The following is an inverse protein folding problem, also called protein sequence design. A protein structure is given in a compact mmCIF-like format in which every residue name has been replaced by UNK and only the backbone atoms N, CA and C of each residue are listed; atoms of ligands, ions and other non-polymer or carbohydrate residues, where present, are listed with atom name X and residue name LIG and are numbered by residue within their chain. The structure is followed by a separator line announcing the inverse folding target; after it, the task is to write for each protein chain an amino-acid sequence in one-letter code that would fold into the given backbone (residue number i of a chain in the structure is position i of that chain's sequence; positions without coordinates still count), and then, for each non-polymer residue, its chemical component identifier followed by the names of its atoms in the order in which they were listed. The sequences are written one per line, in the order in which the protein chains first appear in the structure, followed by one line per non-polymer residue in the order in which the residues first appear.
data_IF_251295333230
#
_entry.id   IF_251295333230
#
_cell.length_a   1.000
_cell.length_b   1.000
_cell.length_c   1.000
_cell.angle_alpha   90.00
_cell.angle_beta   90.00
_cell.angle_gamma   90.00
#
_symmetry.space_group_name_H-M   'P 1'
#
loop_
_entity.id
_entity.type
_entity.pdbx_description
1 polymer ?
#
# COMPACT_ATOMS: atom_id res chain seq x y z
N UNK A 1 16.34 12.16 -16.88
CA UNK A 1 15.46 12.11 -17.27
C UNK A 1 14.47 11.32 -17.08
N UNK A 2 12.98 11.53 -16.59
CA UNK A 2 11.94 11.15 -16.32
C UNK A 2 11.05 10.98 -17.31
N UNK A 3 9.96 10.15 -17.27
CA UNK A 3 8.91 10.12 -18.27
C UNK A 3 7.47 11.04 -18.24
N UNK A 4 6.97 11.76 -19.04
CA UNK A 4 6.33 13.75 -18.95
C UNK A 4 5.10 12.85 -17.73
N UNK A 5 4.69 11.92 -18.15
CA UNK A 5 3.42 11.75 -16.79
C UNK A 5 3.54 11.23 -15.42
N UNK A 6 4.92 10.91 -15.70
CA UNK A 6 5.98 10.56 -14.34
C UNK A 6 6.26 12.34 -13.44
N UNK A 7 6.15 12.93 -14.16
CA UNK A 7 6.68 14.69 -13.52
C UNK A 7 5.34 14.95 -13.18
N UNK A 8 4.24 15.36 -14.35
CA UNK A 8 2.94 15.47 -14.33
C UNK A 8 2.32 15.08 -12.85
N UNK A 9 2.52 14.02 -12.75
CA UNK A 9 1.44 13.22 -11.29
C UNK A 9 2.40 13.68 -9.97
N UNK A 10 3.89 13.58 -9.91
CA UNK A 10 4.80 14.41 -9.39
C UNK A 10 4.08 15.89 -8.76
N UNK A 11 3.92 16.83 -9.80
CA UNK A 11 3.14 17.74 -9.64
C UNK A 11 2.36 18.30 -8.60
N UNK A 12 1.36 16.99 -8.30
CA UNK A 12 -0.19 16.67 -7.60
C UNK A 12 -1.09 16.92 -8.29
N UNK A 13 -0.88 17.39 -9.79
CA UNK A 13 -1.87 17.69 -11.14
C UNK A 13 -2.93 16.70 -11.45
N UNK A 14 -2.43 15.63 -11.41
CA UNK A 14 -3.38 14.29 -11.79
C UNK A 14 -2.62 13.11 -11.77
N UNK A 15 -3.58 11.88 -11.82
CA UNK A 15 -3.05 10.45 -11.91
C UNK A 15 -2.18 10.87 -13.24
N UNK A 16 -1.19 9.17 -13.02
CA UNK A 16 0.05 9.19 -14.35
C UNK A 16 -1.26 8.47 -15.56
N UNK A 17 -1.74 8.10 -15.37
CA UNK A 17 -3.22 7.80 -16.81
C UNK A 17 -3.93 8.93 -16.96
N UNK A 18 -4.55 9.98 -16.61
CA UNK A 18 -5.06 10.88 -16.53
C UNK A 18 -4.23 12.13 -17.46
N UNK A 19 -2.67 11.95 -16.87
CA UNK A 19 -1.49 12.77 -17.47
C UNK A 19 -1.23 12.35 -18.73
N UNK A 20 -1.36 10.71 -18.96
CA UNK A 20 -1.25 9.91 -20.30
C UNK A 20 -2.29 10.99 -21.55
N UNK A 21 -3.57 11.24 -20.85
CA UNK A 21 -4.86 11.48 -21.60
C UNK A 21 -4.66 13.14 -21.99
N UNK A 22 -3.75 14.03 -21.02
CA UNK A 22 -3.72 14.88 -21.26
C UNK A 22 -2.95 15.63 -22.00
N UNK A 23 -1.83 14.40 -22.41
CA UNK A 23 -0.69 14.67 -22.95
C UNK A 23 -1.48 14.42 -24.56
N UNK A 24 -2.16 13.50 -24.83
CA UNK A 24 -3.04 12.95 -26.04
C UNK A 24 -3.75 14.01 -26.41
N UNK A 25 -4.57 14.51 -25.67
CA UNK A 25 -5.33 15.46 -25.47
C UNK A 25 -4.66 17.52 -26.16
N UNK A 26 -2.93 17.14 -25.94
CA UNK A 26 -2.49 18.44 -26.48
C UNK A 26 -2.79 19.33 -25.37
N UNK A 27 -2.83 19.30 -24.41
CA UNK A 27 -2.81 19.77 -23.07
C UNK A 27 -2.09 20.28 -22.43
N UNK A 28 -0.52 19.67 -22.96
CA UNK A 28 0.27 19.48 -22.16
C UNK A 28 1.85 20.00 -23.15
N UNK A 29 2.41 20.92 -22.67
CA UNK A 29 3.53 21.87 -23.36
C UNK A 29 4.90 21.46 -22.71
N UNK A 30 5.95 21.41 -23.54
CA UNK A 30 7.42 20.96 -22.94
C UNK A 30 8.35 22.17 -23.59
N UNK A 31 8.61 22.96 -22.59
CA UNK A 31 9.65 24.42 -23.14
C UNK A 31 8.94 24.81 -24.58
N UNK A 32 7.35 25.16 -24.06
CA UNK A 32 6.49 25.89 -25.06
C UNK A 32 6.15 25.39 -26.14
N UNK A 33 5.89 24.38 -26.24
CA UNK A 33 5.78 23.21 -27.70
C UNK A 33 5.14 22.19 -27.40
N UNK A 34 3.69 22.42 -27.35
CA UNK A 34 2.86 21.37 -27.66
C UNK A 34 3.33 19.66 -26.81
N UNK A 35 3.50 18.65 -26.24
CA UNK A 35 3.86 17.58 -26.64
C UNK A 35 2.30 16.88 -26.34
N UNK A 36 2.36 15.79 -28.09
CA UNK A 36 1.28 14.72 -27.46
C UNK A 36 1.47 13.32 -27.79
N UNK A 37 2.95 13.23 -27.76
CA UNK A 37 3.52 11.88 -27.72
C UNK A 37 3.80 11.16 -26.40
N UNK A 38 2.93 10.09 -26.09
CA UNK A 38 3.15 9.11 -24.77
C UNK A 38 4.40 8.60 -24.83
N UNK A 39 4.98 8.92 -23.42
CA UNK A 39 6.56 7.93 -23.67
C UNK A 39 7.79 8.91 -23.80
N UNK A 40 7.73 10.40 -23.82
CA UNK A 40 8.41 11.48 -23.77
C UNK A 40 9.06 11.67 -22.10
N UNK A 41 10.47 12.11 -22.50
CA UNK A 41 11.20 11.87 -21.13
C UNK A 41 11.69 13.85 -21.52
N UNK A 42 11.32 13.84 -20.13
CA UNK A 42 11.64 15.34 -19.40
C UNK A 42 13.01 15.27 -18.44
N UNK A 43 13.78 16.33 -18.43
CA UNK A 43 14.84 16.60 -17.46
C UNK A 43 14.29 17.42 -16.51
N UNK A 44 14.97 17.67 -15.46
CA UNK A 44 14.99 18.60 -14.19
C UNK A 44 15.04 20.40 -14.85
N UNK A 45 15.57 20.61 -16.18
CA UNK A 45 15.92 21.91 -16.71
C UNK A 45 14.31 22.38 -17.78
N UNK A 46 13.09 21.06 -18.52
CA UNK A 46 12.53 21.45 -18.82
C UNK A 46 11.49 22.05 -18.15
N UNK A 47 11.13 23.13 -19.27
CA UNK A 47 9.76 23.69 -18.73
C UNK A 47 8.78 22.95 -18.74
N UNK A 48 7.47 22.64 -17.81
CA UNK A 48 6.12 22.39 -18.09
C UNK A 48 5.06 23.00 -18.11
N UNK A 49 4.28 22.68 -19.08
CA UNK A 49 2.80 23.34 -18.67
C UNK A 49 1.65 22.60 -18.59
N UNK A 50 0.63 22.07 -18.22
CA UNK A 50 -0.42 21.38 -18.14
C UNK A 50 -1.77 22.70 -18.24
N UNK A 51 -2.59 22.47 -19.30
CA UNK A 51 -3.97 24.06 -19.95
C UNK A 51 -3.32 25.06 -19.04
N UNK A 52 -2.31 25.17 -19.75
CA UNK A 52 -2.09 26.60 -19.80
C UNK A 52 -1.04 27.27 -18.23
N UNK A 53 -1.10 25.89 -17.49
CA UNK A 53 -0.59 26.79 -16.35
C UNK A 53 1.28 25.70 -16.17
N UNK A 54 2.26 26.79 -15.45
CA UNK A 54 3.46 26.28 -15.31
C UNK A 54 3.02 25.58 -14.12
N UNK A 55 3.52 23.87 -14.07
CA UNK A 55 3.65 23.03 -12.86
C UNK A 55 4.78 23.22 -12.00
N UNK A 56 5.07 22.82 -11.14
CA UNK A 56 6.15 22.92 -9.86
C UNK A 56 6.21 21.44 -8.95
N UNK A 57 7.14 20.69 -8.64
CA UNK A 57 7.45 19.54 -7.77
C UNK A 57 6.66 19.88 -6.36
N UNK A 58 5.45 18.95 -6.10
CA UNK A 58 4.70 19.09 -4.64
C UNK A 58 5.92 18.96 -3.58
N UNK A 59 5.68 19.39 -2.27
CA UNK A 59 6.69 18.90 -0.96
C UNK A 59 5.78 17.10 -1.51
N UNK A 60 7.02 16.33 -0.75
CA UNK A 60 6.56 15.37 -0.17
C UNK A 60 6.43 15.39 1.11
N UNK A 61 5.22 14.51 0.91
CA UNK A 61 4.35 14.08 2.48
C UNK A 61 4.30 12.43 3.29
N UNK A 62 4.24 12.18 3.64
CA UNK A 62 4.26 10.73 4.24
C UNK A 62 3.30 10.71 5.72
N UNK A 63 2.12 9.93 5.36
CA UNK A 63 1.75 9.60 6.41
C UNK A 63 1.43 8.00 7.00
N UNK A 64 0.74 7.99 7.87
CA UNK A 64 0.38 6.34 8.65
C UNK A 64 -0.61 6.77 9.38
N UNK A 65 -2.04 5.94 8.88
CA UNK A 65 -3.01 5.86 9.47
C UNK A 65 -3.30 4.17 9.97
N UNK A 66 -4.14 4.57 10.70
CA UNK A 66 -5.01 3.26 11.37
C UNK A 66 -6.40 3.17 10.41
N UNK A 67 -6.24 2.66 9.45
CA UNK A 67 -7.12 2.41 8.49
C UNK A 67 -8.38 1.40 9.27
N UNK A 68 -9.49 2.20 9.41
CA UNK A 68 -11.07 1.83 9.79
C UNK A 68 -11.70 0.25 8.68
N UNK A 69 -12.05 -0.50 9.38
CA UNK A 69 -13.52 -1.12 8.35
C UNK A 69 -14.28 -0.36 7.63
N UNK A 70 -14.43 -1.12 6.55
CA UNK A 70 -16.15 -0.05 5.93
C UNK A 70 -15.38 0.97 4.82
N UNK A 71 -13.69 1.15 4.36
CA UNK A 71 -13.32 2.18 3.67
C UNK A 71 -12.34 1.63 2.30
N UNK A 72 -12.57 1.76 1.05
CA UNK A 72 -11.62 1.45 0.50
C UNK A 72 -10.42 2.11 0.70
N UNK A 73 -9.20 1.50 0.22
CA UNK A 73 -7.90 2.00 -0.57
C UNK A 73 -7.98 2.75 -2.11
N UNK A 74 -8.47 3.72 -2.15
CA UNK A 74 -8.89 4.02 -3.90
C UNK A 74 -8.66 5.40 -3.82
N UNK A 75 -8.25 6.27 -4.93
CA UNK A 75 -8.39 7.47 -4.99
C UNK A 75 -9.56 8.29 -5.41
N UNK A 76 -10.71 7.53 -6.06
CA UNK A 76 -11.91 7.64 -6.14
C UNK A 76 -12.88 6.12 -6.30
N UNK A 77 -14.36 6.37 -5.85
CA UNK A 77 -15.50 5.16 -6.19
C UNK A 77 -16.60 5.71 -6.51
N UNK A 78 -16.75 5.14 -7.81
CA UNK A 78 -17.73 5.42 -8.73
C UNK A 78 -19.17 5.47 -7.96
N UNK A 79 -19.32 4.37 -6.35
CA UNK A 79 -20.63 4.31 -6.02
C UNK A 79 -20.70 5.45 -4.72
N UNK A 80 -19.47 6.03 -4.68
CA UNK A 80 -20.22 6.78 -3.93
C UNK A 80 -19.80 6.47 -2.03
N UNK A 81 -18.66 5.13 -2.04
CA UNK A 81 -18.30 4.89 -0.41
C UNK A 81 -16.98 5.65 0.14
N UNK A 82 -17.10 5.28 1.00
CA UNK A 82 -16.46 5.88 2.05
C UNK A 82 -14.73 5.57 1.54
N UNK A 83 -14.15 5.96 1.54
CA UNK A 83 -12.12 5.90 0.87
C UNK A 83 -11.33 6.13 2.19
N UNK A 84 -10.11 6.08 1.96
CA UNK A 84 -9.06 6.08 3.08
C UNK A 84 -8.86 7.77 2.71
N UNK A 85 -9.10 8.48 1.62
CA UNK A 85 -8.89 9.79 1.50
C UNK A 85 -9.73 10.65 2.51
N UNK A 86 -10.62 10.41 2.47
CA UNK A 86 -11.84 10.80 3.28
C UNK A 86 -11.62 11.77 4.48
N UNK A 87 -10.95 11.03 5.13
CA UNK A 87 -9.81 11.17 6.35
C UNK A 87 -9.07 12.09 6.15
N UNK A 88 -8.05 12.05 5.05
CA UNK A 88 -7.10 12.66 4.94
C UNK A 88 -7.08 14.45 4.30
N UNK A 89 -5.90 15.63 4.67
CA UNK A 89 -6.15 16.41 4.16
C UNK A 89 -6.22 16.55 2.49
N UNK A 90 -7.27 17.26 2.10
CA UNK A 90 -7.93 17.62 0.76
C UNK A 90 -6.73 18.62 -0.13
N UNK A 91 -5.86 19.12 0.70
CA UNK A 91 -5.11 20.34 0.09
C UNK A 91 -3.65 19.63 -1.00
N UNK A 92 -3.58 18.38 -0.78
CA UNK A 92 -2.60 17.81 -1.74
C UNK A 92 -3.04 16.59 -2.02
N UNK A 93 -2.41 15.58 -2.97
CA UNK A 93 -2.90 14.72 -3.74
C UNK A 93 -2.10 13.60 -3.10
N UNK A 94 -2.82 13.05 -1.82
CA UNK A 94 -2.31 11.81 -1.63
C UNK A 94 -2.93 10.39 -2.26
N UNK A 95 -2.08 9.32 -1.81
CA UNK A 95 -2.83 7.99 -2.76
C UNK A 95 -1.98 6.99 -1.31
N UNK A 96 -2.88 5.33 -1.15
CA UNK A 96 -2.28 4.65 -0.52
C UNK A 96 -1.18 3.94 -0.86
N UNK A 97 -0.06 3.52 0.25
CA UNK A 97 1.20 2.80 -0.40
C UNK A 97 0.70 1.18 -0.21
N UNK A 98 0.43 0.70 -1.35
CA UNK A 98 -0.48 -0.66 -1.13
C UNK A 98 -2.10 -1.03 -0.91
N UNK A 99 -2.87 -1.75 -0.64
CA UNK A 99 -4.03 -1.60 0.14
C UNK A 99 -4.34 -2.51 1.28
N UNK A 100 -5.42 -2.54 1.69
CA UNK A 100 -6.10 -3.11 2.49
C UNK A 100 -7.44 -3.66 2.12
N UNK A 101 -8.32 -4.41 2.13
CA UNK A 101 -9.10 -5.02 1.97
C UNK A 101 -10.26 -3.66 2.86
N UNK A 102 -11.53 -3.51 2.11
CA UNK A 102 -12.65 -3.08 2.38
C UNK A 102 -12.85 -3.76 4.01
N UNK A 103 -13.09 -5.06 4.57
CA UNK A 103 -13.11 -5.50 5.91
C UNK A 103 -11.67 -5.71 6.72
N UNK A 104 -11.00 -5.07 6.20
CA UNK A 104 -9.17 -5.22 6.52
C UNK A 104 -9.38 -4.14 6.85
N UNK A 105 -8.31 -4.04 8.83
CA UNK A 105 -8.26 -2.45 9.38
C UNK A 105 -6.99 -2.30 9.54
N UNK A 106 -6.16 -1.42 10.17
CA UNK A 106 -4.94 -1.04 10.88
C UNK A 106 -3.85 -0.71 10.29
N UNK A 107 -2.73 -0.68 10.21
CA UNK A 107 -1.64 -0.13 9.95
C UNK A 107 -1.56 0.55 8.14
N UNK A 108 -2.01 1.41 7.68
CA UNK A 108 -1.86 2.09 6.06
C UNK A 108 -0.71 3.15 6.08
N UNK A 109 -0.39 3.06 5.24
CA UNK A 109 1.17 4.24 4.94
C UNK A 109 -0.04 4.79 3.54
N UNK A 110 0.65 6.34 3.49
CA UNK A 110 -0.43 7.35 2.72
C UNK A 110 0.66 8.56 2.02
N UNK A 111 0.92 8.51 0.83
CA UNK A 111 1.91 9.71 -0.07
C UNK A 111 1.78 10.36 -1.03
N UNK A 112 2.04 11.43 -1.34
CA UNK A 112 2.26 11.60 -2.97
C UNK A 112 3.84 11.20 -3.64
N UNK A 113 4.80 10.77 -2.90
CA UNK A 113 5.97 9.96 -3.49
C UNK A 113 5.38 8.22 -3.95
N UNK A 114 5.57 8.51 -5.53
CA UNK A 114 5.57 7.11 -5.95
C UNK A 114 6.91 6.15 -5.99
N UNK A 115 8.28 6.83 -5.78
CA UNK A 115 9.21 6.41 -5.72
C UNK A 115 9.13 5.18 -4.21
N UNK A 116 8.71 6.53 -3.43
CA UNK A 116 8.48 5.47 -1.98
C UNK A 116 7.35 4.31 -1.85
N UNK A 117 6.51 4.96 -2.40
CA UNK A 117 5.19 3.66 -2.56
C UNK A 117 6.03 2.72 -3.28
N UNK A 118 6.69 2.82 -4.49
CA UNK A 118 7.26 1.44 -5.07
C UNK A 118 8.23 0.89 -4.01
N UNK A 119 9.04 1.54 -3.45
CA UNK A 119 10.13 0.58 -2.49
C UNK A 119 9.18 0.18 -1.22
N UNK A 120 8.02 0.10 -0.72
CA UNK A 120 7.20 0.05 0.09
C UNK A 120 6.94 -1.26 -0.20
N UNK A 121 5.90 -1.54 -1.43
CA UNK A 121 5.21 -2.20 -2.19
C UNK A 121 6.00 -3.56 -2.73
N UNK A 122 6.65 -2.91 -3.64
CA UNK A 122 7.40 -4.12 -4.26
C UNK A 122 7.66 -5.26 -4.24
N UNK A 123 7.54 -6.44 -4.25
CA UNK A 123 7.59 -7.88 -3.67
C UNK A 123 9.21 -8.04 -3.20
N UNK A 124 9.99 -7.63 -4.25
CA UNK A 124 11.89 -7.21 -4.15
C UNK A 124 12.57 -6.93 -3.00
N UNK A 125 11.65 -6.24 -2.36
CA UNK A 125 12.12 -5.57 -0.93
C UNK A 125 11.64 -5.94 0.17
N UNK A 126 10.85 -7.10 0.36
CA UNK A 126 10.60 -7.36 1.33
C UNK A 126 10.48 -7.24 2.47
N UNK A 127 9.52 -6.17 2.34
CA UNK A 127 9.34 -5.23 3.90
C UNK A 127 8.00 -5.96 4.90
N UNK A 128 8.12 -6.49 5.76
CA UNK A 128 7.09 -7.51 6.53
C UNK A 128 6.27 -6.25 6.98
N UNK A 129 5.06 -7.24 6.35
CA UNK A 129 4.01 -6.64 7.00
C UNK A 129 2.98 -8.07 8.02
N UNK A 130 3.09 -7.40 9.36
CA UNK A 130 2.70 -8.59 10.45
C UNK A 130 1.01 -8.00 10.60
N UNK A 131 0.35 -9.18 10.14
CA UNK A 131 -1.19 -8.99 10.73
C UNK A 131 -1.87 -10.00 12.09
N UNK A 132 -2.82 -9.80 12.68
CA UNK A 132 -3.79 -10.27 14.15
C UNK A 132 -4.89 -11.20 13.11
N UNK A 133 -4.88 -12.46 12.88
CA UNK A 133 -5.80 -13.09 12.29
C UNK A 133 -6.52 -13.37 13.06
N UNK A 134 -7.79 -13.20 13.20
CA UNK A 134 -8.47 -14.27 14.08
C UNK A 134 -9.48 -15.13 13.14
N UNK A 135 -9.74 -16.43 13.48
CA UNK A 135 -9.96 -17.80 12.63
C UNK A 135 -11.50 -17.75 13.22
N UNK A 136 -12.32 -18.70 12.70
CA UNK A 136 -13.12 -19.43 12.89
C UNK A 136 -12.68 -20.78 12.77
N UNK A 137 -12.10 -21.86 13.77
CA UNK A 137 -11.45 -23.20 14.08
C UNK A 137 -10.29 -22.95 14.64
N UNK A 138 -9.71 -24.16 14.77
CA UNK A 138 -8.38 -24.73 15.37
C UNK A 138 -7.25 -24.57 14.49
N UNK A 139 -6.41 -23.75 14.55
CA UNK A 139 -5.41 -23.69 13.75
C UNK A 139 -4.58 -25.17 14.45
N UNK A 140 -4.41 -26.00 13.41
CA UNK A 140 -3.50 -26.96 13.80
C UNK A 140 -1.98 -27.07 13.61
N UNK A 141 -0.95 -27.32 13.90
CA UNK A 141 0.28 -27.47 14.35
C UNK A 141 0.97 -28.13 12.74
N UNK A 142 -0.04 -28.64 12.52
CA UNK A 142 0.78 -28.86 10.41
C UNK A 142 0.04 -27.89 9.78
N UNK A 143 -0.89 -27.10 9.72
CA UNK A 143 -1.14 -25.69 9.15
C UNK A 143 -0.22 -24.88 9.62
N UNK A 144 0.52 -24.76 10.70
CA UNK A 144 1.48 -23.83 11.25
C UNK A 144 2.38 -24.36 10.28
N UNK A 145 2.84 -25.45 10.29
CA UNK A 145 4.14 -26.04 9.61
C UNK A 145 3.80 -25.18 7.86
N UNK A 146 2.72 -26.28 7.46
CA UNK A 146 2.59 -25.52 5.76
C UNK A 146 2.45 -23.74 5.79
N UNK A 147 2.33 -23.29 6.79
CA UNK A 147 2.40 -21.06 6.74
C UNK A 147 4.21 -21.14 7.20
N UNK A 148 4.48 -21.49 8.04
CA UNK A 148 6.08 -21.88 7.74
C UNK A 148 7.20 -22.03 7.28
N UNK A 149 6.45 -23.16 6.35
CA UNK A 149 7.56 -23.30 4.63
C UNK A 149 7.07 -23.02 3.71
N UNK A 150 6.11 -22.12 3.71
CA UNK A 150 5.61 -21.37 2.39
C UNK A 150 4.30 -22.57 1.45
N UNK A 151 2.78 -21.43 1.59
CA UNK A 151 1.76 -22.30 0.89
C UNK A 151 1.57 -22.28 -0.34
N UNK A 152 1.49 -23.27 -1.20
CA UNK A 152 1.53 -23.84 -2.58
C UNK A 152 -0.24 -23.95 -2.92
N UNK A 153 -1.05 -23.09 -3.59
CA UNK A 153 -2.50 -23.66 -3.92
C UNK A 153 -2.32 -23.94 -5.08
N UNK A 154 -3.22 -24.07 -6.04
CA UNK A 154 -3.70 -24.39 -7.28
C UNK A 154 -3.40 -23.13 -8.29
N UNK A 155 -3.50 -21.89 -7.84
CA UNK A 155 -3.41 -20.86 -8.36
C UNK A 155 -2.04 -19.90 -7.98
N UNK A 156 -1.85 -20.31 -6.56
CA UNK A 156 -0.53 -19.32 -6.30
C UNK A 156 0.47 -20.16 -5.38
N UNK A 157 1.92 -19.61 -5.87
CA UNK A 157 2.47 -19.93 -4.34
C UNK A 157 2.82 -18.79 -3.85
N UNK A 158 2.87 -19.06 -2.32
CA UNK A 158 3.04 -18.10 -1.06
C UNK A 158 4.59 -17.88 -0.43
N UNK A 159 5.28 -17.43 -0.36
CA UNK A 159 6.30 -17.15 0.55
C UNK A 159 6.10 -17.85 1.99
N UNK A 160 6.99 -18.04 2.73
CA UNK A 160 7.56 -18.78 3.95
C UNK A 160 7.02 -17.77 4.58
N UNK A 161 5.87 -17.72 5.59
CA UNK A 161 5.25 -16.70 6.61
C UNK A 161 6.11 -16.80 8.13
N UNK A 162 5.72 -16.20 9.28
CA UNK A 162 6.22 -16.55 10.54
C UNK A 162 4.95 -16.44 11.48
N UNK A 163 4.47 -16.87 11.93
CA UNK A 163 3.87 -17.71 12.75
C UNK A 163 3.85 -17.63 14.13
N UNK A 164 2.71 -16.75 15.00
CA UNK A 164 2.81 -17.36 16.60
C UNK A 164 1.18 -17.11 16.93
N UNK A 165 1.01 -18.05 17.58
CA UNK A 165 -0.26 -18.29 17.55
C UNK A 165 -0.41 -17.65 19.47
N UNK A 166 -1.53 -16.73 19.67
CA UNK A 166 -1.90 -15.93 20.61
C UNK A 166 -2.92 -16.57 21.38
N UNK A 167 -3.62 -16.99 21.10
CA UNK A 167 -4.94 -18.13 21.58
C UNK A 167 -5.50 -18.74 20.86
N UNK A 168 -6.04 -20.11 21.73
CA UNK A 168 -6.96 -21.04 21.02
C UNK A 168 -7.83 -21.02 21.85
N UNK A 169 -9.11 -21.04 21.60
CA UNK A 169 -10.04 -21.18 22.24
C UNK A 169 -11.25 -22.63 21.74
N UNK A 170 -10.70 -23.35 22.28
CA UNK A 170 -11.62 -24.71 21.82
C UNK A 170 -12.66 -24.85 22.21
N UNK A 171 -13.31 -24.15 23.27
CA UNK A 171 -14.72 -23.88 23.38
C UNK A 171 -15.78 -23.38 22.60
N UNK A 172 -14.89 -22.21 21.80
CA UNK A 172 -16.10 -21.57 20.62
C UNK A 172 -15.69 -21.69 19.52
N UNK A 173 -14.12 -22.91 19.39
CA UNK A 173 -13.96 -23.41 18.51
C UNK A 173 -13.27 -21.94 17.28
N UNK A 174 -11.80 -20.96 18.08
CA UNK A 174 -11.51 -20.14 17.55
C UNK A 174 -10.29 -20.42 17.63
N UNK A 175 -9.19 -19.38 16.84
CA UNK A 175 -7.39 -19.26 16.79
C UNK A 175 -7.27 -17.87 16.39
N UNK A 176 -6.82 -16.91 17.37
CA UNK A 176 -5.95 -16.24 17.09
C UNK A 176 -4.42 -16.01 17.35
N UNK A 177 -3.98 -15.55 15.99
CA UNK A 177 -2.34 -15.96 16.01
C UNK A 177 -1.76 -14.63 15.24
N UNK A 178 -0.60 -14.30 14.87
CA UNK A 178 0.02 -13.10 14.30
C UNK A 178 0.54 -14.06 13.28
N UNK A 179 0.59 -13.13 12.00
CA UNK A 179 0.76 -13.56 10.52
C UNK A 179 1.51 -12.55 10.13
N UNK A 180 3.38 -12.84 10.17
CA UNK A 180 4.20 -12.08 9.23
C UNK A 180 4.32 -12.64 8.07
N UNK A 181 3.97 -11.26 6.70
CA UNK A 181 4.77 -11.77 5.59
C UNK A 181 5.74 -10.70 5.06
N UNK A 182 5.82 -11.15 3.59
CA UNK A 182 7.16 -10.10 3.12
C UNK A 182 6.42 -10.21 1.75
N UNK A 183 5.67 -10.59 1.40
CA UNK A 183 4.82 -9.86 0.22
C UNK A 183 3.36 -9.25 0.52
N UNK A 184 2.51 -9.40 -0.59
CA UNK A 184 1.27 -8.67 -0.67
C UNK A 184 0.80 -9.02 -1.61
N UNK A 185 0.36 -10.44 -2.23
CA UNK A 185 -0.78 -10.21 -3.21
C UNK A 185 -2.28 -10.21 -2.66
N UNK A 186 -2.94 -10.17 -3.67
CA UNK A 186 -4.51 -10.13 -3.34
C UNK A 186 -4.91 -10.64 -2.52
N UNK A 187 -5.62 -10.39 -1.54
CA UNK A 187 -6.02 -11.07 -0.75
C UNK A 187 -5.72 -12.09 -0.22
N UNK A 188 -4.13 -12.27 -0.07
CA UNK A 188 -3.65 -13.24 0.38
C UNK A 188 -3.56 -13.86 1.72
N UNK A 189 -3.69 -13.10 2.87
CA UNK A 189 -3.94 -13.67 3.95
C UNK A 189 -5.23 -14.73 4.10
N UNK A 190 -6.14 -14.05 2.89
CA UNK A 190 -7.38 -14.65 3.70
C UNK A 190 -7.38 -16.14 2.59
N UNK A 191 -6.60 -15.91 1.03
CA UNK A 191 -6.17 -16.68 0.35
C UNK A 191 -5.49 -17.77 1.12
N UNK A 192 -4.49 -17.89 1.83
CA UNK A 192 -3.77 -18.55 2.20
C UNK A 192 -4.46 -19.57 3.26
N UNK A 193 -5.59 -19.08 4.52
CA UNK A 193 -6.48 -19.58 5.79
C UNK A 193 -7.62 -20.04 4.56
N UNK A 194 -8.00 -19.83 3.83
CA UNK A 194 -8.97 -20.34 2.74
C UNK A 194 -8.24 -22.27 2.23
N UNK A 195 -7.38 -21.93 1.64
CA UNK A 195 -6.60 -22.89 1.48
C UNK A 195 -6.34 -23.94 2.32
N UNK A 196 -5.80 -23.76 3.62
CA UNK A 196 -5.98 -24.76 5.06
C UNK A 196 -7.48 -25.11 5.59
N UNK A 197 -8.19 -24.55 4.81
CA UNK A 197 -9.73 -25.07 5.17
C UNK A 197 -10.36 -23.85 6.38
N UNK A 198 -10.05 -22.83 6.52
CA UNK A 198 -10.12 -21.94 7.53
C UNK A 198 -10.65 -20.62 6.90
N UNK A 199 -12.12 -20.23 7.79
CA UNK A 199 -12.53 -18.76 7.47
C UNK A 199 -11.43 -17.25 8.27
N UNK A 200 -11.66 -16.47 7.79
CA UNK A 200 -10.94 -15.57 8.55
C UNK A 200 -11.94 -14.37 8.88
N UNK A 201 -12.50 -14.52 10.24
CA UNK A 201 -13.75 -13.88 10.63
C UNK A 201 -13.01 -12.17 11.00
N UNK A 202 -12.04 -11.87 11.50
CA UNK A 202 -11.17 -10.62 11.24
C UNK A 202 -9.85 -10.49 11.10
N UNK A 203 -9.25 -9.46 9.96
CA UNK A 203 -8.10 -9.59 9.68
C UNK A 203 -7.31 -7.87 9.89
N UNK A 204 -6.58 -7.99 11.07
CA UNK A 204 -5.85 -6.08 11.58
C UNK A 204 -4.56 -6.08 11.64
N UNK A 205 -4.20 -5.32 10.26
CA UNK A 205 -2.76 -5.69 10.19
C UNK A 205 -2.26 -4.43 11.58
N UNK A 206 -1.28 -5.13 12.31
CA UNK A 206 -0.24 -4.41 13.63
C UNK A 206 0.84 -3.75 13.11
N UNK A 207 1.45 -4.19 12.21
CA UNK A 207 2.66 -3.40 12.19
C UNK A 207 3.07 -3.51 9.94
N UNK A 208 3.59 -2.30 9.57
CA UNK A 208 4.15 -2.72 9.03
C UNK A 208 5.65 -2.35 9.02
N UNK A 209 6.66 -3.14 8.71
CA UNK A 209 8.01 -3.35 9.15
C UNK A 209 7.53 -2.79 10.84
N UNK A 210 8.24 -1.72 10.79
CA UNK A 210 8.63 -1.48 12.55
C UNK A 210 7.68 -0.22 12.92
N UNK A 211 6.52 -0.30 11.87
CA UNK A 211 5.94 0.93 12.56
C UNK A 211 4.39 0.28 13.16
N UNK A 212 3.74 0.76 13.63
CA UNK A 212 2.47 0.33 13.87
C UNK A 212 1.70 1.74 14.38
N UNK A 213 0.36 1.39 14.94
CA UNK A 213 -0.53 2.81 15.25
C UNK A 213 -1.51 2.37 16.67
N UNK A 214 -0.53 2.04 17.32
CA UNK A 214 -1.41 1.65 18.66
C UNK A 214 -1.91 2.60 19.51
N UNK A 215 -1.15 4.10 18.91
CA UNK A 215 -1.38 5.55 19.74
C UNK A 215 -2.43 6.39 18.95
N UNK A 216 -3.61 5.39 17.77
CA UNK A 216 -4.06 5.86 16.90
C UNK A 216 -5.37 5.09 16.92
N UNK A 217 -6.34 6.14 16.94
CA UNK A 217 -7.65 5.32 17.05
C UNK A 217 -8.28 5.27 15.35
N UNK A 218 -8.84 4.28 15.54
CA UNK A 218 -9.71 4.21 14.04
C UNK A 218 -9.78 5.28 12.96
N UNK A 219 -9.45 5.57 12.31
CA UNK A 219 -9.55 6.12 10.97
C UNK A 219 -8.49 7.59 11.54
N UNK A 220 -7.76 7.77 12.48
CA UNK A 220 -6.38 8.25 12.97
C UNK A 220 -5.26 8.17 11.89
N UNK A 221 -4.83 9.81 11.92
CA UNK A 221 -3.16 9.30 11.13
C UNK A 221 -2.57 10.40 11.89
N UNK A 222 -1.32 10.16 11.40
CA UNK A 222 -0.23 11.42 11.64
C UNK A 222 1.30 10.93 10.29
N UNK A 223 1.49 12.01 10.62
CA UNK A 223 2.74 12.39 9.77
C UNK A 223 3.51 11.53 9.64
N UNK A 224 4.38 10.59 9.08
CA UNK A 224 5.55 10.14 9.65
C UNK A 224 7.09 10.84 9.74
N UNK A 225 7.67 10.82 11.07
CA UNK A 225 9.01 11.56 11.23
C UNK A 225 10.04 11.24 10.38
N UNK A 226 11.31 12.05 10.30
CA UNK A 226 11.58 12.17 9.09
C UNK A 226 12.67 10.57 9.55
N UNK A 227 12.57 10.19 10.87
CA UNK A 227 14.11 8.99 11.23
C UNK A 227 12.81 8.10 10.99
N UNK A 228 11.72 7.84 10.84
CA UNK A 228 10.51 7.12 10.24
C UNK A 228 11.10 6.82 8.90
N UNK A 229 10.81 7.29 8.16
CA UNK A 229 11.27 7.52 6.53
C UNK A 229 12.60 7.09 6.03
N UNK A 230 13.12 7.72 6.87
CA UNK A 230 15.21 7.34 6.62
C UNK A 230 15.09 5.69 6.77
N UNK A 231 14.48 4.82 7.94
CA UNK A 231 14.33 3.53 8.56
C UNK A 231 14.08 2.63 7.70
N UNK A 232 12.47 3.27 6.99
CA UNK A 232 11.59 2.61 6.29
C UNK A 232 12.48 2.19 4.30
N UNK A 233 13.66 3.31 4.22
CA UNK A 233 14.29 3.41 3.32
C UNK A 233 15.28 2.15 3.30
N UNK A 234 15.86 2.83 4.51
CA UNK A 234 16.85 1.89 4.55
C UNK A 234 16.85 0.14 4.91
N UNK A 235 15.67 -0.30 5.12
CA UNK A 235 14.94 -1.85 5.05
C UNK A 235 14.87 -2.14 3.79
N UNK A 236 13.98 -0.86 3.06
CA UNK A 236 13.66 -1.08 1.51
C UNK A 236 15.15 -1.99 0.94
N UNK A 237 16.33 -1.03 1.08
CA UNK A 237 17.20 -1.67 0.20
C UNK A 237 18.11 -2.75 0.98
N UNK A 238 18.31 -3.10 2.05
CA UNK A 238 18.63 -4.06 2.81
C UNK A 238 17.66 -5.80 2.31
N UNK A 239 16.66 -5.40 2.30
CA UNK A 239 15.69 -6.39 1.32
C UNK A 239 15.84 -6.57 0.22
N UNK A 240 16.05 -5.87 -0.70
CA UNK A 240 16.81 -6.08 -2.07
C UNK A 240 17.77 -6.68 -2.25
N UNK A 241 18.59 -6.85 -1.43
CA UNK A 241 19.92 -7.81 -1.06
C UNK A 241 19.95 -9.24 -0.86
N UNK A 242 18.56 -9.62 -0.62
CA UNK A 242 18.39 -10.91 -0.22
C UNK A 242 17.50 -11.64 -1.18
#
# INVERSE_FOLDING_TARGET
MERLQKVIAQAGICSRRKAEELILDGKVKVNGKVCDVLGTKVSNQDSIEVNGNMISKEEKVYYIMNKPKGCLCTSSDDKGRKTVLDYMPQNQRIFSVGRLDYDTSGVLLLTNDGEFCNHMIHPRYHLEKTYVVNLQGILSDDDIKQLRRGLKTKTEKYQPAKVFVLQKDLTRNRTQFELTISEGKNHQVKNMMLALGHEVRRLHRVKFAFLDVKDLRAGEYRRLKPYEIKQLNRLSMEGKQK
#
